data_IF_588247280480
#
_entry.id   IF_588247280480
#
_cell.length_a   1.000
_cell.length_b   1.000
_cell.length_c   1.000
_cell.angle_alpha   90.00
_cell.angle_beta   90.00
_cell.angle_gamma   90.00
#
_symmetry.space_group_name_H-M   'P 1'
#
loop_
_entity.id
_entity.type
_entity.pdbx_description
1 polymer ?
#
# COMPACT_ATOMS: atom_id res chain seq x y z
N UNK A 1 -11.57 3.36 -1.24
CA UNK A 1 -12.40 2.06 -1.53
C UNK A 1 -11.70 0.78 0.05
N UNK A 2 -12.70 0.44 1.06
CA UNK A 2 -11.81 -0.09 2.14
C UNK A 2 -11.60 -1.28 1.04
N UNK A 3 -9.83 -1.86 1.22
CA UNK A 3 -9.91 -2.85 0.96
C UNK A 3 -10.80 -4.19 1.28
N UNK A 4 -11.27 -4.44 2.34
CA UNK A 4 -11.74 -5.74 3.05
C UNK A 4 -13.71 -5.11 1.94
N UNK A 5 -13.98 -4.13 1.78
CA UNK A 5 -15.50 -4.01 1.17
C UNK A 5 -15.15 -4.23 -0.40
N UNK A 6 -13.86 -3.95 -1.00
CA UNK A 6 -13.62 -4.46 -2.26
C UNK A 6 -13.39 -5.78 -2.22
N UNK A 7 -12.75 -6.59 -1.38
CA UNK A 7 -12.73 -7.99 -1.64
C UNK A 7 -14.04 -8.82 -1.10
N UNK A 8 -15.01 -8.10 -0.45
CA UNK A 8 -16.09 -8.81 0.18
C UNK A 8 -16.90 -8.87 -1.14
N UNK A 9 -17.01 -7.66 -2.04
CA UNK A 9 -17.68 -7.05 -3.30
C UNK A 9 -17.37 -8.12 -4.45
N UNK A 10 -15.84 -8.35 -4.36
CA UNK A 10 -15.57 -9.40 -5.38
C UNK A 10 -15.83 -10.61 -5.23
N UNK A 11 -15.87 -11.21 -3.79
CA UNK A 11 -16.21 -12.06 -3.54
C UNK A 11 -17.79 -12.54 -3.23
N UNK A 12 -18.35 -11.58 -3.40
CA UNK A 12 -20.33 -11.54 -3.75
C UNK A 12 -20.47 -11.88 -4.96
N UNK A 13 -19.88 -11.66 -5.73
CA UNK A 13 -19.88 -11.64 -7.29
C UNK A 13 -19.77 -12.66 -7.84
N UNK A 14 -18.13 -13.32 -7.44
CA UNK A 14 -17.90 -14.43 -7.96
C UNK A 14 -18.94 -15.74 -7.25
N UNK A 15 -19.42 -15.53 -6.35
CA UNK A 15 -20.11 -16.77 -5.19
C UNK A 15 -21.35 -16.50 -6.26
N UNK A 16 -22.26 -14.84 -6.48
CA UNK A 16 -23.25 -14.95 -7.21
C UNK A 16 -23.05 -15.41 -8.86
N UNK A 17 -22.30 -15.36 -9.39
CA UNK A 17 -21.77 -15.73 -10.80
C UNK A 17 -21.86 -17.30 -10.58
N UNK A 18 -21.27 -18.45 -9.53
CA UNK A 18 -21.05 -19.70 -9.36
C UNK A 18 -22.43 -20.31 -9.53
N UNK A 19 -23.33 -19.46 -8.57
CA UNK A 19 -24.73 -20.07 -8.28
C UNK A 19 -25.79 -19.91 -9.51
N UNK A 20 -25.61 -18.49 -10.57
CA UNK A 20 -26.00 -18.42 -11.66
C UNK A 20 -25.55 -19.85 -12.32
N UNK A 21 -23.98 -20.01 -12.50
CA UNK A 21 -23.52 -21.01 -13.34
C UNK A 21 -24.33 -22.65 -12.96
N UNK A 22 -24.58 -22.83 -11.70
CA UNK A 22 -25.17 -23.92 -11.61
C UNK A 22 -26.36 -24.07 -11.95
N UNK A 23 -27.25 -23.02 -11.52
CA UNK A 23 -28.58 -22.68 -11.88
C UNK A 23 -28.97 -23.24 -13.20
N UNK A 24 -28.07 -22.63 -14.31
CA UNK A 24 -28.15 -22.48 -15.87
C UNK A 24 -28.18 -23.78 -15.61
N UNK A 25 -26.69 -24.60 -15.50
CA UNK A 25 -27.15 -25.92 -15.68
C UNK A 25 -27.77 -26.76 -15.63
N UNK A 26 -28.04 -26.68 -14.32
CA UNK A 26 -29.60 -27.27 -13.82
C UNK A 26 -31.16 -26.91 -14.59
N UNK A 27 -31.40 -26.06 -15.61
CA UNK A 27 -31.84 -25.70 -16.72
C UNK A 27 -31.76 -25.78 -18.17
N UNK A 28 -30.68 -26.35 -18.15
CA UNK A 28 -30.25 -26.20 -20.06
C UNK A 28 -30.76 -27.75 -19.97
N UNK A 29 -30.97 -28.28 -21.62
CA UNK A 29 -30.91 -29.54 -21.22
C UNK A 29 -29.96 -29.74 -22.51
N UNK A 30 -29.09 -31.07 -22.53
CA UNK A 30 -27.86 -31.97 -22.07
C UNK A 30 -27.38 -31.45 -23.93
N UNK A 31 -28.47 -31.33 -24.49
CA UNK A 31 -27.71 -30.66 -26.14
C UNK A 31 -26.77 -29.22 -26.44
N UNK A 32 -26.80 -28.57 -25.44
CA UNK A 32 -26.01 -27.50 -25.94
C UNK A 32 -24.78 -27.38 -24.63
N UNK A 33 -24.42 -28.62 -24.36
CA UNK A 33 -23.54 -28.81 -23.39
C UNK A 33 -22.55 -30.07 -23.78
N UNK A 34 -22.77 -30.49 -25.39
CA UNK A 34 -21.90 -31.63 -25.94
C UNK A 34 -21.40 -31.11 -26.86
N UNK A 35 -20.76 -31.75 -27.51
CA UNK A 35 -19.62 -31.64 -28.80
C UNK A 35 -18.65 -30.05 -28.77
N UNK A 36 -19.09 -29.46 -29.57
CA UNK A 36 -17.52 -28.76 -30.51
C UNK A 36 -17.94 -27.38 -29.41
N UNK A 37 -19.10 -27.29 -29.06
CA UNK A 37 -19.91 -25.70 -28.24
C UNK A 37 -18.78 -25.78 -27.05
N UNK A 38 -19.10 -27.08 -26.06
CA UNK A 38 -17.86 -27.20 -24.84
C UNK A 38 -16.73 -26.80 -25.12
N UNK A 39 -15.84 -27.28 -25.89
CA UNK A 39 -14.50 -27.39 -26.39
C UNK A 39 -14.30 -25.80 -26.42
N UNK A 40 -14.95 -25.23 -27.28
CA UNK A 40 -15.11 -23.86 -27.63
C UNK A 40 -14.99 -22.77 -25.73
N UNK A 41 -16.13 -23.35 -25.12
CA UNK A 41 -16.31 -22.48 -23.86
C UNK A 41 -14.85 -22.50 -23.05
N UNK A 42 -14.45 -24.28 -23.30
CA UNK A 42 -13.18 -24.26 -22.40
C UNK A 42 -12.14 -23.71 -22.19
N UNK A 43 -11.59 -23.59 -24.26
CA UNK A 43 -10.65 -22.64 -24.76
C UNK A 43 -10.92 -21.36 -24.38
N UNK A 44 -11.87 -20.72 -24.28
CA UNK A 44 -11.92 -19.17 -24.33
C UNK A 44 -12.02 -19.08 -22.94
N UNK A 45 -12.41 -19.84 -21.94
CA UNK A 45 -12.18 -19.66 -20.13
C UNK A 45 -10.74 -20.10 -19.88
N UNK A 46 -9.67 -20.88 -21.01
CA UNK A 46 -8.77 -21.09 -20.71
C UNK A 46 -8.04 -19.39 -21.20
N UNK A 47 -8.13 -18.91 -21.50
CA UNK A 47 -7.53 -17.85 -22.44
C UNK A 47 -7.60 -16.54 -21.50
N UNK A 48 -9.05 -16.17 -21.22
CA UNK A 48 -9.85 -15.39 -20.02
C UNK A 48 -8.68 -15.90 -18.64
N UNK A 49 -8.81 -17.11 -18.25
CA UNK A 49 -7.85 -17.54 -16.97
C UNK A 49 -6.00 -17.04 -16.94
N UNK A 50 -5.99 -17.05 -18.12
CA UNK A 50 -4.00 -16.67 -18.88
C UNK A 50 -4.22 -15.50 -18.68
N UNK A 51 -4.71 -14.41 -19.13
CA UNK A 51 -5.18 -13.01 -18.69
C UNK A 51 -5.35 -12.90 -17.37
N UNK A 52 -6.34 -13.19 -16.53
CA UNK A 52 -6.57 -12.69 -15.53
C UNK A 52 -5.48 -13.28 -15.03
N UNK A 53 -4.43 -14.48 -15.15
CA UNK A 53 -3.46 -14.68 -14.05
C UNK A 53 -2.12 -13.77 -14.16
N UNK A 54 -2.38 -13.25 -15.55
CA UNK A 54 -1.03 -12.33 -16.21
C UNK A 54 -1.55 -10.89 -15.44
N UNK A 55 -2.42 -10.52 -15.45
CA UNK A 55 -3.17 -9.18 -14.82
C UNK A 55 -2.87 -9.03 -13.50
N UNK A 56 -3.31 -10.06 -12.52
CA UNK A 56 -3.50 -10.12 -11.19
C UNK A 56 -1.55 -9.91 -10.75
N UNK A 57 -0.95 -10.85 -11.16
CA UNK A 57 0.65 -10.88 -11.13
C UNK A 57 1.32 -9.65 -11.34
N UNK A 58 1.04 -8.49 -12.51
CA UNK A 58 1.16 -7.27 -13.06
C UNK A 58 0.93 -6.60 -11.83
N UNK A 59 -0.57 -6.31 -11.53
CA UNK A 59 -0.76 -5.81 -9.90
C UNK A 59 -0.20 -6.26 -9.16
N UNK A 60 0.03 -7.28 -8.68
CA UNK A 60 0.69 -8.12 -7.55
C UNK A 60 2.29 -7.30 -7.38
N UNK A 61 2.96 -7.28 -8.48
CA UNK A 61 4.27 -6.86 -8.68
C UNK A 61 4.48 -4.79 -9.08
N UNK A 62 3.46 -4.38 -9.23
CA UNK A 62 3.05 -3.15 -9.64
C UNK A 62 3.38 -2.36 -8.04
N UNK A 63 1.79 -3.14 -7.49
CA UNK A 63 1.99 -2.71 -5.68
C UNK A 63 3.01 -3.29 -4.71
N UNK A 64 3.62 -3.86 -5.23
CA UNK A 64 4.68 -4.30 -3.88
C UNK A 64 5.84 -3.10 -4.49
N UNK A 65 6.31 -3.05 -5.74
CA UNK A 65 7.03 -2.11 -5.95
C UNK A 65 7.11 -0.77 -5.43
N UNK A 66 5.69 -0.44 -5.47
CA UNK A 66 5.21 1.28 -4.87
C UNK A 66 5.35 0.87 -3.28
N UNK A 67 4.69 -0.49 -2.94
CA UNK A 67 5.52 -0.20 -1.70
C UNK A 67 6.89 -0.50 -1.12
N UNK A 68 7.85 -1.33 -1.68
CA UNK A 68 9.09 -1.18 -1.47
C UNK A 68 9.60 0.03 -1.86
N UNK A 69 9.18 1.26 -2.61
CA UNK A 69 9.62 2.75 -2.65
C UNK A 69 9.12 3.56 -1.46
N UNK A 70 8.33 3.27 -0.91
CA UNK A 70 7.50 4.02 0.07
C UNK A 70 7.95 3.23 1.35
N UNK A 71 8.53 2.30 1.44
CA UNK A 71 9.26 1.61 2.75
C UNK A 71 10.56 2.54 2.33
N UNK A 72 11.44 2.35 1.69
CA UNK A 72 12.87 3.12 1.07
C UNK A 72 12.72 4.39 1.54
N UNK A 73 11.73 5.46 1.05
CA UNK A 73 11.84 6.41 1.10
C UNK A 73 11.41 6.88 2.73
N UNK A 74 10.53 6.01 3.74
CA UNK A 74 10.63 6.69 5.04
C UNK A 74 11.84 5.98 5.68
N UNK A 75 12.71 4.72 5.68
CA UNK A 75 14.05 4.36 5.70
C UNK A 75 15.10 5.76 5.40
N UNK A 76 15.06 6.38 4.19
CA UNK A 76 15.60 7.45 3.85
C UNK A 76 15.41 8.49 4.92
N UNK A 77 14.26 8.59 5.10
CA UNK A 77 13.88 10.03 5.80
C UNK A 77 14.48 9.80 7.56
N UNK A 78 14.26 8.36 7.99
CA UNK A 78 15.12 7.95 9.01
C UNK A 78 16.62 8.26 9.16
N UNK A 79 17.53 8.27 8.22
CA UNK A 79 18.70 8.02 8.26
C UNK A 79 19.08 9.49 7.98
N UNK A 80 18.12 10.19 7.02
CA UNK A 80 18.59 12.01 7.03
C UNK A 80 18.17 12.82 8.90
N UNK A 81 17.60 11.98 9.33
CA UNK A 81 17.20 12.73 10.65
C UNK A 81 18.47 12.20 11.74
N UNK A 82 18.84 10.95 11.78
CA UNK A 82 19.97 10.63 12.28
C UNK A 82 21.39 11.03 12.05
N UNK A 83 21.41 11.63 10.46
CA UNK A 83 23.10 12.41 10.00
C UNK A 83 22.72 13.80 10.46
N UNK A 84 21.49 14.55 10.98
CA UNK A 84 21.39 15.09 11.09
C UNK A 84 21.55 15.70 12.48
N UNK A 85 21.09 14.83 12.82
CA UNK A 85 21.52 14.58 14.15
C UNK A 85 23.07 14.51 15.22
N UNK A 86 23.50 13.68 14.27
CA UNK A 86 24.99 13.89 14.26
C UNK A 86 25.89 14.91 14.10
N UNK A 87 25.20 15.68 13.05
CA UNK A 87 25.75 17.17 12.10
C UNK A 87 25.72 18.27 13.47
N UNK A 88 24.65 18.55 14.08
CA UNK A 88 24.24 19.15 14.93
C UNK A 88 24.72 19.39 16.60
N UNK A 89 25.19 17.33 16.64
CA UNK A 89 25.96 16.80 17.60
C UNK A 89 27.67 17.55 17.55
N UNK A 90 28.16 17.43 16.58
CA UNK A 90 29.36 17.86 15.82
C UNK A 90 29.18 19.47 16.24
N UNK A 91 28.72 20.23 15.83
CA UNK A 91 27.79 21.73 16.04
C UNK A 91 28.32 22.44 17.51
N UNK A 92 27.98 21.44 18.14
CA UNK A 92 28.55 21.56 19.92
C UNK A 92 27.46 22.18 20.74
N UNK A 93 27.49 22.94 21.55
CA UNK A 93 26.23 23.16 22.44
C UNK A 93 25.41 24.27 22.02
N UNK A 94 25.70 25.25 21.29
CA UNK A 94 24.50 26.19 20.20
C UNK A 94 23.45 25.27 19.48
N UNK A 95 23.94 24.34 19.12
CA UNK A 95 23.03 23.78 18.18
C UNK A 95 21.79 22.15 19.07
N UNK A 96 21.95 22.24 20.40
CA UNK A 96 21.02 21.94 21.54
C UNK A 96 19.20 22.30 21.18
N UNK A 97 19.44 23.49 21.17
CA UNK A 97 18.01 23.79 21.12
C UNK A 97 17.27 23.58 19.90
N UNK A 98 18.24 23.07 18.91
CA UNK A 98 17.60 23.41 17.66
C UNK A 98 17.05 21.54 17.64
N UNK A 99 18.45 20.50 18.08
CA UNK A 99 18.04 19.15 18.36
C UNK A 99 16.98 18.88 19.27
N UNK A 100 16.40 19.38 20.15
CA UNK A 100 15.21 19.28 20.94
C UNK A 100 14.28 19.57 20.08
N UNK A 101 13.80 21.08 18.99
CA UNK A 101 12.85 21.24 18.28
C UNK A 101 12.74 19.56 17.41
N UNK A 102 13.68 19.37 16.94
CA UNK A 102 13.85 18.14 15.58
C UNK A 102 13.56 16.66 16.41
N UNK A 103 13.31 16.84 17.18
CA UNK A 103 13.24 15.53 18.18
C UNK A 103 10.97 15.59 18.75
N UNK A 104 10.97 17.23 18.94
CA UNK A 104 9.44 17.60 19.32
C UNK A 104 8.73 17.11 17.65
N UNK A 105 9.41 17.57 16.89
CA UNK A 105 9.04 17.82 15.44
C UNK A 105 8.43 16.21 14.97
N UNK A 106 9.18 15.41 15.53
CA UNK A 106 9.28 13.85 14.89
C UNK A 106 7.98 13.23 15.07
N UNK A 107 7.42 13.18 16.35
CA UNK A 107 6.24 12.64 16.80
C UNK A 107 5.24 13.87 16.25
N UNK A 108 4.81 14.27 15.76
CA UNK A 108 3.50 15.36 15.09
C UNK A 108 4.23 14.63 13.19
N UNK A 109 5.64 14.48 12.62
CA UNK A 109 5.71 14.69 11.31
C UNK A 109 4.94 12.79 11.57
N UNK A 110 5.31 11.98 12.00
CA UNK A 110 5.17 10.32 12.39
C UNK A 110 3.27 10.21 12.60
N UNK A 111 2.85 11.05 13.61
CA UNK A 111 1.33 10.87 13.50
C UNK A 111 0.31 11.79 12.42
N UNK A 112 1.08 12.50 11.44
CA UNK A 112 1.16 12.96 9.88
C UNK A 112 0.57 12.48 8.68
N UNK A 113 1.95 11.16 8.16
CA UNK A 113 2.37 9.83 8.01
C UNK A 113 1.22 9.24 8.06
N UNK A 114 1.52 8.43 9.71
CA UNK A 114 0.18 7.29 9.87
C UNK A 114 -0.73 8.04 10.88
N UNK A 115 -1.92 8.34 9.76
CA UNK A 115 -3.05 8.69 10.57
C UNK A 115 -3.88 8.31 11.12
N UNK A 116 -4.30 6.69 10.41
CA UNK A 116 -4.84 5.88 11.47
C UNK A 116 -3.83 4.96 12.54
N UNK A 117 -3.39 5.09 12.72
CA UNK A 117 -2.43 4.54 14.10
C UNK A 117 -2.62 5.64 15.25
N UNK A 118 -2.36 6.95 14.69
CA UNK A 118 -2.69 7.98 15.74
C UNK A 118 -4.35 8.28 15.50
N UNK A 119 -5.04 8.02 14.74
CA UNK A 119 -6.72 7.73 15.25
C UNK A 119 -6.95 6.79 16.40
N UNK A 120 -5.94 5.69 16.10
CA UNK A 120 -6.51 4.40 16.99
C UNK A 120 -5.75 4.99 18.63
N UNK A 121 -4.76 5.60 18.65
CA UNK A 121 -3.96 6.16 19.81
C UNK A 121 -5.26 7.37 20.46
N UNK A 122 -5.92 7.71 19.93
CA UNK A 122 -6.73 8.58 20.25
C UNK A 122 -5.63 10.04 20.13
N UNK A 123 -5.26 10.34 19.16
CA UNK A 123 -4.40 12.16 18.92
C UNK A 123 -4.92 12.54 17.99
N UNK A 124 -5.15 14.05 17.99
CA UNK A 124 -5.70 14.39 17.11
C UNK A 124 -4.83 14.28 15.67
N UNK A 125 -6.10 15.16 14.62
CA UNK A 125 -5.10 14.55 13.51
C UNK A 125 -4.05 15.88 13.01
N UNK A 126 -2.86 15.86 12.90
CA UNK A 126 -2.26 17.02 13.03
C UNK A 126 -2.25 17.10 11.09
N UNK A 127 -1.85 18.34 11.55
CA UNK A 127 -2.32 19.61 9.68
C UNK A 127 -0.99 18.87 9.08
N UNK A 128 -0.71 18.75 7.97
CA UNK A 128 0.22 18.15 6.97
C UNK A 128 1.10 19.30 6.94
N UNK A 129 1.04 20.52 7.13
CA UNK A 129 1.72 22.24 6.41
C UNK A 129 2.94 22.29 7.39
N UNK A 130 2.37 21.96 9.02
CA UNK A 130 2.99 23.10 9.66
C UNK A 130 3.96 23.10 10.61
N UNK A 131 5.10 21.83 10.59
CA UNK A 131 6.43 21.29 11.13
C UNK A 131 7.28 21.86 10.87
N UNK A 132 7.94 21.58 9.34
CA UNK A 132 9.33 21.35 8.75
C UNK A 132 9.92 22.77 8.81
N UNK A 133 9.18 23.93 9.12
CA UNK A 133 9.76 25.27 8.93
C UNK A 133 10.30 25.82 9.99
N UNK A 134 10.10 25.07 11.38
CA UNK A 134 10.74 25.61 12.33
C UNK A 134 12.81 25.58 12.44
N UNK A 135 12.38 24.14 12.12
CA UNK A 135 14.13 23.87 12.47
C UNK A 135 15.21 24.11 11.29
N UNK A 136 14.66 24.20 10.37
CA UNK A 136 15.39 24.99 9.22
C UNK A 136 15.48 26.71 9.19
N UNK A 137 14.60 27.16 10.33
CA UNK A 137 15.29 28.31 10.10
C UNK A 137 15.65 28.69 11.37
N UNK A 138 15.93 27.71 12.48
CA UNK A 138 16.85 27.84 13.81
C UNK A 138 18.08 27.92 13.20
N UNK A 139 18.35 26.53 11.92
CA UNK A 139 19.79 26.09 11.66
C UNK A 139 20.12 27.68 10.88
N UNK A 140 19.12 28.26 10.43
CA UNK A 140 20.16 29.37 9.28
C UNK A 140 20.39 30.51 10.53
N UNK A 141 20.10 30.82 11.51
CA UNK A 141 20.10 31.83 12.27
C UNK A 141 22.04 31.46 13.36
N UNK A 142 22.42 30.20 13.25
CA UNK A 142 23.43 29.72 13.38
C UNK A 142 24.55 30.65 13.50
N UNK A 143 25.46 31.10 14.18
CA UNK A 143 26.27 31.96 13.90
C UNK A 143 27.62 31.42 14.22
N UNK A 144 28.15 30.75 12.80
CA UNK A 144 29.34 30.02 12.66
C UNK A 144 30.84 31.04 13.32
N UNK A 145 31.37 30.22 14.36
CA UNK A 145 32.24 30.65 15.05
C UNK A 145 33.78 30.39 14.08
N UNK A 146 33.85 29.82 13.16
CA UNK A 146 34.65 28.94 12.48
C UNK A 146 34.54 28.47 11.46
N UNK A 147 35.08 28.52 10.43
CA UNK A 147 35.16 27.70 9.38
C UNK A 147 34.67 26.07 9.00
N UNK A 148 34.92 25.59 10.04
CA UNK A 148 34.57 24.51 9.79
C UNK A 148 33.02 23.98 10.97
N UNK A 149 32.45 25.13 11.59
CA UNK A 149 30.86 25.25 12.02
C UNK A 149 30.53 25.79 10.78
N UNK A 150 30.64 26.51 9.69
CA UNK A 150 30.18 26.89 8.75
C UNK A 150 29.89 25.62 7.64
N UNK A 151 30.65 24.90 7.38
CA UNK A 151 30.77 23.87 6.95
C UNK A 151 29.93 22.56 7.38
N UNK A 152 29.76 23.00 8.45
CA UNK A 152 28.29 21.69 9.22
C UNK A 152 27.20 22.59 8.98
N UNK A 153 27.30 23.78 8.89
CA UNK A 153 25.42 24.62 9.45
C UNK A 153 25.56 24.13 7.60
N UNK A 154 26.24 24.31 6.66
CA UNK A 154 25.73 24.00 5.06
C UNK A 154 25.06 22.54 4.99
N UNK A 155 25.62 21.63 5.77
CA UNK A 155 25.33 20.26 5.52
C UNK A 155 23.89 20.40 5.69
N UNK A 156 24.09 20.95 7.32
CA UNK A 156 22.92 20.55 8.12
C UNK A 156 21.80 21.04 7.18
N UNK A 157 22.01 22.37 6.42
CA UNK A 157 20.93 22.73 5.66
C UNK A 157 20.52 22.14 4.30
N UNK A 158 20.89 21.49 4.25
CA UNK A 158 20.98 20.59 2.80
C UNK A 158 20.10 19.57 2.80
N UNK A 159 20.65 18.57 4.26
CA UNK A 159 20.08 17.36 5.07
C UNK A 159 18.25 18.23 5.32
N UNK A 160 18.38 19.33 5.66
CA UNK A 160 16.69 19.45 6.36
C UNK A 160 15.79 20.02 5.10
N UNK A 161 16.77 20.00 3.60
CA UNK A 161 16.00 20.28 2.56
C UNK A 161 15.83 19.12 2.02
N UNK A 162 16.53 18.07 2.15
CA UNK A 162 16.30 16.59 0.98
C UNK A 162 15.10 15.75 2.61
N UNK A 163 15.19 16.61 4.01
CA UNK A 163 14.13 15.53 4.37
C UNK A 163 12.85 16.48 4.22
N UNK A 164 12.95 17.75 3.56
CA UNK A 164 11.65 18.56 3.17
C UNK A 164 11.08 17.64 1.81
N UNK A 165 11.60 17.77 1.03
CA UNK A 165 11.97 16.99 -0.20
C UNK A 165 11.11 15.54 -0.09
N UNK A 166 11.87 14.72 0.51
CA UNK A 166 11.15 13.64 0.74
C UNK A 166 9.91 13.28 1.55
N UNK A 167 9.58 13.83 2.42
CA UNK A 167 8.14 14.30 2.81
C UNK A 167 7.31 15.25 1.69
N UNK A 168 7.69 15.65 1.59
CA UNK A 168 6.86 16.00 0.50
C UNK A 168 6.54 15.22 -0.90
N UNK A 169 7.13 14.53 -1.16
CA UNK A 169 7.43 13.64 -1.87
C UNK A 169 6.31 12.25 -1.93
N UNK A 170 6.32 11.75 -0.31
CA UNK A 170 5.64 10.83 0.40
C UNK A 170 4.53 11.27 0.49
N UNK A 171 3.67 12.38 0.55
CA UNK A 171 2.92 13.11 0.68
C UNK A 171 1.93 13.25 -0.49
N UNK A 172 3.03 13.79 -1.72
CA UNK A 172 2.00 13.68 -3.19
C UNK A 172 2.24 12.62 -3.42
N UNK A 173 2.53 11.91 -3.01
CA UNK A 173 2.25 10.31 -3.91
C UNK A 173 0.79 10.35 -3.82
N UNK A 174 0.43 9.89 -5.25
CA UNK A 174 -1.17 10.01 -5.51
C UNK A 174 -1.23 8.24 -4.42
N UNK A 175 -2.53 8.15 -3.86
CA UNK A 175 -2.56 6.69 -3.79
C UNK A 175 -2.37 6.27 -4.63
N UNK A 176 -1.39 5.14 -4.58
CA UNK A 176 -1.12 4.04 -5.87
C UNK A 176 -2.41 2.84 -5.69
N UNK A 177 -3.15 3.75 -5.64
CA UNK A 177 -5.03 2.83 -5.78
C UNK A 177 -4.77 2.54 -7.35
N UNK A 178 -4.01 0.79 -7.03
CA UNK A 178 -4.45 -0.01 -8.54
C UNK A 178 -5.97 0.69 -8.74
N UNK A 179 -5.63 0.79 -10.35
CA UNK A 179 -6.82 1.31 -10.90
C UNK A 179 -7.98 0.56 -10.86
N UNK A 180 -8.96 1.36 -10.47
CA UNK A 180 -10.52 0.40 -9.89
C UNK A 180 -10.94 0.08 -11.38
N UNK A 181 -11.07 0.29 -12.44
CA UNK A 181 -11.33 -0.15 -13.61
C UNK A 181 -10.27 -1.84 -13.94
N UNK A 182 -9.20 -1.54 -13.78
CA UNK A 182 -8.76 -3.48 -13.72
C UNK A 182 -8.98 -4.20 -12.56
N UNK A 183 -9.44 -3.62 -11.48
CA UNK A 183 -9.98 -4.74 -10.42
C UNK A 183 -10.95 -4.92 -10.87
N UNK A 184 -12.51 -3.95 -11.26
CA UNK A 184 -13.56 -4.53 -12.03
C UNK A 184 -13.16 -5.50 -13.32
N UNK A 185 -12.55 -5.34 -14.23
CA UNK A 185 -12.56 -5.96 -15.31
C UNK A 185 -11.85 -7.60 -14.54
N UNK A 186 -10.89 -7.57 -13.65
CA UNK A 186 -10.52 -8.63 -12.96
C UNK A 186 -11.78 -9.29 -12.02
N UNK A 187 -12.49 -8.84 -11.83
CA UNK A 187 -13.52 -9.63 -10.71
C UNK A 187 -14.81 -9.88 -12.21
N UNK A 188 -14.73 -9.14 -13.28
CA UNK A 188 -15.53 -9.88 -14.48
C UNK A 188 -15.13 -11.26 -14.39
N UNK A 189 -14.09 -11.09 -14.93
CA UNK A 189 -13.23 -11.92 -15.69
C UNK A 189 -13.46 -13.50 -14.73
N UNK A 190 -13.12 -13.37 -13.44
CA UNK A 190 -12.99 -14.27 -12.37
C UNK A 190 -14.63 -14.54 -12.18
N UNK A 191 -15.18 -13.86 -11.93
CA UNK A 191 -17.13 -13.92 -12.08
C UNK A 191 -17.47 -15.04 -13.73
N UNK A 192 -16.83 -15.00 -14.82
CA UNK A 192 -17.05 -15.46 -15.65
C UNK A 192 -16.63 -16.72 -15.75
N UNK A 193 -15.21 -17.24 -15.39
CA UNK A 193 -14.58 -18.25 -14.72
C UNK A 193 -14.83 -19.02 -14.27
N UNK A 194 -15.48 -18.56 -13.05
CA UNK A 194 -16.36 -19.36 -12.26
C UNK A 194 -17.54 -19.78 -12.42
N UNK A 195 -18.48 -19.13 -13.47
CA UNK A 195 -19.89 -19.60 -13.55
C UNK A 195 -19.21 -20.48 -14.88
N UNK A 196 -18.33 -20.18 -15.19
CA UNK A 196 -18.10 -21.91 -16.69
C UNK A 196 -17.62 -23.11 -16.04
N UNK A 197 -17.08 -22.93 -14.87
CA UNK A 197 -16.84 -23.93 -14.52
C UNK A 197 -18.04 -24.75 -13.59
N UNK A 198 -18.51 -24.08 -12.81
CA UNK A 198 -19.88 -24.45 -12.45
C UNK A 198 -20.88 -24.86 -13.40
N UNK A 199 -20.92 -24.47 -14.52
CA UNK A 199 -21.57 -24.74 -15.52
C UNK A 199 -21.49 -26.02 -16.19
N UNK A 200 -20.06 -26.62 -16.01
CA UNK A 200 -19.69 -27.43 -16.83
C UNK A 200 -19.98 -29.01 -16.20
N UNK A 201 -20.33 -29.64 -15.30
CA UNK A 201 -20.84 -30.38 -14.47
C UNK A 201 -21.99 -30.52 -13.59
N UNK A 202 -22.90 -31.80 -13.23
CA UNK A 202 -23.98 -31.28 -12.94
C UNK A 202 -23.42 -30.99 -11.22
N UNK A 203 -24.24 -30.81 -10.60
CA UNK A 203 -24.28 -30.16 -9.23
C UNK A 203 -23.89 -31.44 -8.13
N UNK A 204 -22.01 -31.17 -7.96
CA UNK A 204 -21.88 -32.39 -6.75
C UNK A 204 -21.06 -31.19 -5.67
N UNK A 205 -21.11 -32.10 -4.49
CA UNK A 205 -20.56 -31.40 -3.74
C UNK A 205 -19.25 -31.06 -3.58
N UNK A 206 -18.74 -32.14 -4.31
CA UNK A 206 -17.27 -32.18 -4.38
C UNK A 206 -16.38 -30.71 -5.16
N UNK A 207 -17.50 -30.74 -6.16
CA UNK A 207 -17.14 -29.74 -7.37
C UNK A 207 -17.80 -28.34 -6.47
N UNK A 208 -18.32 -27.76 -5.69
CA UNK A 208 -19.17 -26.75 -4.65
C UNK A 208 -18.04 -26.34 -3.63
N UNK A 209 -17.21 -27.78 -2.96
CA UNK A 209 -16.46 -27.32 -2.05
C UNK A 209 -15.04 -27.17 -2.88
N UNK A 210 -14.93 -27.43 -3.41
CA UNK A 210 -13.62 -27.12 -4.58
C UNK A 210 -13.82 -25.64 -5.06
N UNK A 211 -14.69 -25.31 -5.55
CA UNK A 211 -15.18 -23.47 -5.87
C UNK A 211 -15.12 -22.66 -4.86
N UNK A 212 -15.21 -23.40 -3.83
CA UNK A 212 -15.14 -22.09 -2.55
C UNK A 212 -14.31 -22.14 -2.25
N UNK A 213 -13.35 -22.93 -1.93
CA UNK A 213 -12.23 -22.83 -1.77
C UNK A 213 -11.12 -21.97 -2.97
N UNK A 214 -11.56 -22.23 -3.89
CA UNK A 214 -10.79 -21.40 -4.84
C UNK A 214 -11.24 -19.81 -5.10
N UNK A 215 -12.66 -19.91 -4.70
CA UNK A 215 -13.47 -18.33 -4.90
C UNK A 215 -12.54 -17.82 -3.27
N UNK A 216 -12.53 -18.15 -2.06
CA UNK A 216 -11.85 -17.99 -1.40
C UNK A 216 -10.70 -17.33 -1.00
N UNK A 217 -9.80 -17.90 -2.03
CA UNK A 217 -8.50 -18.12 -2.27
C UNK A 217 -8.09 -16.56 -3.26
N UNK A 218 -8.77 -17.00 -4.52
CA UNK A 218 -9.36 -16.05 -5.17
C UNK A 218 -9.36 -14.26 -4.84
N UNK A 219 -10.46 -14.15 -3.91
CA UNK A 219 -11.00 -13.28 -3.50
C UNK A 219 -9.73 -12.73 -1.77
N UNK A 220 -9.06 -13.64 -1.28
CA UNK A 220 -7.74 -13.24 -0.29
C UNK A 220 -6.23 -12.85 -1.00
N UNK A 221 -6.48 -13.27 -2.50
CA UNK A 221 -5.15 -12.96 -3.50
C UNK A 221 -5.71 -11.54 -3.78
N UNK A 222 -6.98 -10.90 -4.17
CA UNK A 222 -7.17 -9.62 -4.17
C UNK A 222 -7.07 -8.55 -3.11
N UNK A 223 -7.53 -9.08 -2.07
CA UNK A 223 -7.32 -8.30 -0.38
C UNK A 223 -5.93 -7.84 -0.51
N UNK A 224 -4.98 -9.15 -0.61
CA UNK A 224 -4.08 -8.73 -0.28
C UNK A 224 -3.49 -7.78 -0.94
N UNK A 225 -3.51 -7.99 -2.55
CA UNK A 225 -3.31 -6.73 -3.40
C UNK A 225 -3.61 -5.45 -3.27
N UNK A 226 -5.04 -5.33 -2.81
CA UNK A 226 -5.49 -3.94 -2.26
C UNK A 226 -4.44 -3.17 -1.03
N UNK A 227 -4.75 -4.72 -0.24
CA UNK A 227 -4.24 -4.29 1.28
C UNK A 227 -2.46 -3.50 0.95
N UNK A 228 -1.75 -4.53 0.38
CA UNK A 228 -0.29 -3.46 -0.10
C UNK A 228 -0.44 -2.50 -1.06
N UNK A 229 -1.54 -1.84 -1.57
CA UNK A 229 -1.99 -0.79 -1.84
C UNK A 229 -2.27 0.35 -1.05
N UNK A 230 -1.98 0.23 -0.12
CA UNK A 230 -2.26 0.91 1.62
C UNK A 230 -0.84 1.25 2.35
N UNK A 231 0.09 1.59 1.77
CA UNK A 231 1.38 1.56 2.30
C UNK A 231 1.42 2.40 4.21
N UNK A 232 0.54 3.29 4.37
CA UNK A 232 0.46 3.49 5.99
C UNK A 232 -0.98 3.02 6.88
N UNK A 233 -1.68 2.45 6.22
CA UNK A 233 -2.70 1.48 6.98
C UNK A 233 -2.95 0.51 6.82
N UNK A 234 -3.81 -0.23 7.39
CA UNK A 234 -3.96 -1.97 7.32
C UNK A 234 -3.17 -3.07 7.86
N UNK A 235 -2.65 -4.12 7.73
CA UNK A 235 -2.27 -5.17 8.29
C UNK A 235 -0.76 -4.95 7.92
N UNK A 236 -0.32 -4.98 6.67
CA UNK A 236 0.54 -4.27 6.14
C UNK A 236 1.43 -3.27 6.06
N UNK A 237 1.11 -2.85 6.69
CA UNK A 237 1.34 -0.95 6.99
C UNK A 237 3.10 -0.61 6.90
N UNK A 238 3.46 -0.52 5.88
CA UNK A 238 5.33 0.23 6.45
C UNK A 238 5.46 0.66 8.15
N UNK A 239 6.27 -0.29 8.70
CA UNK A 239 6.50 0.37 10.08
C UNK A 239 7.22 1.66 9.98
N UNK A 240 7.08 2.43 11.41
CA UNK A 240 7.57 3.41 11.76
C UNK A 240 8.82 3.89 12.47
N UNK A 241 9.22 2.44 13.42
CA UNK A 241 10.28 2.13 13.71
C UNK A 241 11.15 2.84 13.41
N UNK A 242 11.71 2.50 12.41
CA UNK A 242 13.14 3.00 12.15
C UNK A 242 13.05 4.86 12.49
N UNK A 243 11.86 5.85 11.78
CA UNK A 243 11.69 7.12 12.45
C UNK A 243 11.83 7.21 13.77
N UNK A 244 10.79 6.06 14.46
CA UNK A 244 10.78 6.45 15.45
C UNK A 244 12.55 6.49 16.84
N UNK A 245 13.10 4.80 16.02
CA UNK A 245 14.46 4.97 16.43
C UNK A 245 15.80 6.26 16.55
N UNK A 246 15.48 6.44 14.81
CA UNK A 246 16.06 7.99 14.50
C UNK A 246 16.85 9.07 15.17
N UNK A 247 15.67 9.33 16.76
CA UNK A 247 16.17 9.88 17.82
C UNK A 247 15.89 9.40 18.53
N UNK A 248 16.68 8.45 19.24
CA UNK A 248 16.68 8.34 20.38
C UNK A 248 16.95 9.27 21.86
N UNK A 249 16.11 9.20 22.67
CA UNK A 249 16.25 10.22 23.90
C UNK A 249 17.59 10.33 24.25
N UNK A 250 17.76 11.64 24.49
CA UNK A 250 19.22 12.31 25.01
C UNK A 250 19.10 11.54 26.52
#
# INVERSE_FOLDING_TARGET
MNPIAAAGIAFALIVTGTVTGTLVRSRMPEHHLTGDSKEVIRLATALVATLTGLVLALMFAATRTSFEHTSASVSRLAVSFTELDEILEDYGPAALPIRRQIRADLQPLIDSIWQDDAEAAGRPRVNRRSHATSAATMIRELQPANPGQASLQAKALQITQDISQTRLALLSQPPDSVSTPFIVVLVLWLTFIFTTFAMSSKPNVTLTVVLCVCILSASGALYLILELGLPFGGLMQVSNDSLREALAPI
#
